data_IF_630195272719
#
_entry.id   IF_630195272719
#
_cell.length_a   1.000
_cell.length_b   1.000
_cell.length_c   1.000
_cell.angle_alpha   90.00
_cell.angle_beta   90.00
_cell.angle_gamma   90.00
#
_symmetry.space_group_name_H-M   'P 1'
#
loop_
_entity.id
_entity.type
_entity.pdbx_description
1 polymer ?
#
# COMPACT_ATOMS: atom_id res chain seq x y z
N UNK A 1 -36.13 51.86 0.33
CA UNK A 1 -36.35 50.62 0.21
C UNK A 1 -35.33 50.05 -0.26
N UNK A 2 -34.87 50.13 -1.17
CA UNK A 2 -33.71 49.70 -2.85
C UNK A 2 -32.39 49.62 -1.78
N UNK A 3 -31.25 50.98 -0.87
CA UNK A 3 -30.65 50.59 -0.58
C UNK A 3 -30.34 49.61 0.01
N UNK A 4 -31.13 48.72 1.35
CA UNK A 4 -31.02 48.03 2.29
C UNK A 4 -31.06 46.41 1.48
N UNK A 5 -31.67 46.44 0.15
CA UNK A 5 -31.86 45.46 -0.70
C UNK A 5 -30.74 44.67 -1.28
N UNK A 6 -29.66 46.02 -1.80
CA UNK A 6 -27.76 46.04 -1.95
C UNK A 6 -27.18 45.81 -0.62
N UNK A 7 -27.48 46.15 0.41
CA UNK A 7 -26.89 45.21 1.33
C UNK A 7 -26.78 43.89 1.75
N UNK A 8 -27.98 43.59 1.61
CA UNK A 8 -28.08 42.10 2.17
C UNK A 8 -27.60 41.22 0.80
N UNK A 9 -28.14 41.70 -0.38
CA UNK A 9 -27.10 41.15 -1.71
C UNK A 9 -25.85 41.00 -1.39
N UNK A 10 -25.13 41.89 -0.74
CA UNK A 10 -23.83 42.26 -1.12
C UNK A 10 -23.24 40.89 0.07
N UNK A 11 -24.14 41.25 1.04
CA UNK A 11 -23.66 40.26 2.82
C UNK A 11 -23.88 38.48 1.82
N UNK A 12 -24.91 38.48 1.63
CA UNK A 12 -24.75 37.18 1.28
C UNK A 12 -24.15 36.75 0.04
N UNK A 13 -23.63 37.64 -0.96
CA UNK A 13 -22.46 37.15 -1.55
C UNK A 13 -21.03 36.87 -1.17
N UNK A 14 -20.76 37.92 0.16
CA UNK A 14 -19.72 37.88 0.96
C UNK A 14 -19.62 36.09 1.23
N UNK A 15 -20.69 36.23 2.24
CA UNK A 15 -20.81 34.81 2.98
C UNK A 15 -20.53 33.30 1.74
N UNK A 16 -21.04 33.60 0.76
CA UNK A 16 -21.47 32.93 -0.19
C UNK A 16 -20.12 32.17 -0.76
N UNK A 17 -19.33 32.99 -1.20
CA UNK A 17 -17.76 33.08 -1.28
C UNK A 17 -17.07 32.70 -0.30
N UNK A 18 -17.19 33.29 0.32
CA UNK A 18 -16.45 32.84 2.47
C UNK A 18 -16.70 30.97 2.37
N UNK A 19 -17.77 30.80 2.31
CA UNK A 19 -17.49 29.29 2.39
C UNK A 19 -17.45 28.88 1.28
N UNK A 20 -17.42 29.06 0.14
CA UNK A 20 -16.72 28.11 -1.17
C UNK A 20 -15.50 28.31 -1.07
N UNK A 21 -14.88 29.26 -0.70
CA UNK A 21 -13.14 29.60 -0.20
C UNK A 21 -12.55 28.67 0.53
N UNK A 22 -13.70 28.52 2.00
CA UNK A 22 -13.43 27.56 2.88
C UNK A 22 -13.29 25.84 2.34
N UNK A 23 -14.72 25.28 1.63
CA UNK A 23 -14.61 24.48 1.14
C UNK A 23 -13.43 23.91 0.02
N UNK A 24 -13.24 24.60 -0.81
CA UNK A 24 -11.98 24.68 -1.68
C UNK A 24 -10.47 24.42 -0.95
N UNK A 25 -10.10 24.93 0.66
CA UNK A 25 -9.20 25.09 0.98
C UNK A 25 -9.07 23.75 1.88
N UNK A 26 -10.22 23.48 2.04
CA UNK A 26 -10.75 22.14 3.22
C UNK A 26 -10.57 20.48 2.34
N UNK A 27 -11.07 21.11 0.98
CA UNK A 27 -11.12 19.54 0.29
C UNK A 27 -9.90 19.03 -0.21
N UNK A 28 -9.05 20.42 -0.62
CA UNK A 28 -7.86 20.44 -1.33
C UNK A 28 -6.47 19.82 -0.01
N UNK A 29 -7.10 20.26 0.77
CA UNK A 29 -6.16 19.72 1.94
C UNK A 29 -6.39 18.39 2.71
N UNK A 30 -7.94 17.82 2.51
CA UNK A 30 -8.13 16.45 2.84
C UNK A 30 -7.44 15.04 1.54
N UNK A 31 -7.76 16.03 0.39
CA UNK A 31 -7.15 15.59 -0.56
C UNK A 31 -5.71 14.93 -0.79
N UNK A 32 -4.85 15.77 -0.34
CA UNK A 32 -3.64 16.19 -0.27
C UNK A 32 -2.92 15.17 0.98
N UNK A 33 -3.73 14.77 2.07
CA UNK A 33 -3.40 13.97 2.85
C UNK A 33 -3.76 12.26 2.33
N UNK A 34 -5.10 12.23 1.85
CA UNK A 34 -5.17 11.09 1.02
C UNK A 34 -4.10 10.37 0.04
N UNK A 35 -3.49 11.56 -0.48
CA UNK A 35 -2.80 11.23 -1.69
C UNK A 35 -1.63 11.03 -0.87
N UNK A 36 -1.04 11.40 0.34
CA UNK A 36 0.26 11.17 0.81
C UNK A 36 -0.40 9.33 1.75
N UNK A 37 -1.40 9.29 2.17
CA UNK A 37 -1.26 8.12 2.68
C UNK A 37 -1.47 6.73 1.37
N UNK A 38 -2.16 7.48 0.54
CA UNK A 38 -2.30 6.81 -1.34
C UNK A 38 -0.76 6.02 -1.56
N UNK A 39 0.08 7.14 -1.48
CA UNK A 39 1.34 6.81 -1.92
C UNK A 39 2.54 6.06 -0.57
N UNK A 40 2.05 5.94 0.52
CA UNK A 40 2.48 5.58 1.77
C UNK A 40 2.15 4.27 1.73
N UNK A 41 0.93 4.01 1.12
CA UNK A 41 0.35 2.01 0.85
C UNK A 41 1.25 1.86 -0.14
N UNK A 42 0.85 2.31 -1.10
CA UNK A 42 1.71 1.91 -2.29
C UNK A 42 3.17 1.73 -2.53
N UNK A 43 3.91 2.06 -1.24
CA UNK A 43 5.21 1.98 -0.96
C UNK A 43 5.21 0.75 0.19
N UNK A 44 4.15 0.46 1.01
CA UNK A 44 4.69 -0.55 1.76
C UNK A 44 4.31 -1.53 0.49
N UNK A 45 3.22 -1.53 0.23
CA UNK A 45 2.94 -3.05 -0.81
C UNK A 45 3.84 -3.28 -2.11
N UNK A 46 5.13 -2.20 -2.04
CA UNK A 46 5.94 -2.62 -3.33
C UNK A 46 7.16 -3.31 -2.42
N UNK A 47 7.04 -2.67 -0.97
CA UNK A 47 8.25 -3.84 -0.07
C UNK A 47 7.50 -5.14 -0.13
N UNK A 48 6.77 -5.24 0.46
CA UNK A 48 5.87 -6.19 0.73
C UNK A 48 5.65 -7.59 -0.63
N UNK A 49 5.70 -7.18 -1.80
CA UNK A 49 5.89 -7.91 -2.83
C UNK A 49 7.00 -7.95 -3.28
N UNK A 50 8.20 -7.53 -3.08
CA UNK A 50 9.45 -7.61 -3.18
C UNK A 50 10.14 -8.79 -2.38
N UNK A 51 9.64 -8.58 -1.20
CA UNK A 51 10.12 -9.29 0.17
C UNK A 51 8.99 -11.06 -0.27
N UNK A 52 7.86 -11.43 -0.87
CA UNK A 52 7.50 -12.13 -1.38
C UNK A 52 8.11 -12.58 -2.23
N UNK A 53 8.24 -12.34 -3.69
CA UNK A 53 9.22 -12.41 -4.42
C UNK A 53 10.86 -12.96 -4.25
N UNK A 54 11.49 -12.55 -3.55
CA UNK A 54 12.65 -13.12 -2.80
C UNK A 54 12.63 -14.03 -1.92
N UNK A 55 11.33 -14.30 -0.98
CA UNK A 55 10.77 -15.63 -0.45
C UNK A 55 10.78 -16.62 -1.40
N UNK A 56 10.02 -16.21 -2.33
CA UNK A 56 9.75 -17.31 -3.40
C UNK A 56 10.78 -18.30 -3.98
N UNK A 57 11.84 -16.73 -4.13
CA UNK A 57 12.81 -17.37 -5.12
C UNK A 57 14.13 -18.17 -4.05
N UNK A 58 14.37 -17.70 -2.76
CA UNK A 58 14.88 -18.57 -1.76
C UNK A 58 13.80 -20.13 -1.67
N UNK A 59 12.89 -19.78 -1.60
CA UNK A 59 12.40 -21.36 -1.45
C UNK A 59 12.09 -22.12 -2.09
N UNK A 60 12.19 -21.82 -3.69
CA UNK A 60 13.33 -22.52 -5.32
C UNK A 60 14.05 -22.80 -5.05
N UNK A 61 14.97 -21.98 -4.66
CA UNK A 61 16.42 -22.26 -4.54
C UNK A 61 16.79 -23.24 -3.46
N UNK A 62 16.14 -23.34 -2.20
CA UNK A 62 16.05 -24.44 -0.86
C UNK A 62 15.47 -25.57 -1.29
N UNK A 63 14.11 -25.82 -2.62
CA UNK A 63 13.97 -26.67 -2.92
C UNK A 63 14.73 -27.49 -4.43
N UNK A 64 15.94 -26.90 -5.06
CA UNK A 64 16.42 -27.31 -6.28
C UNK A 64 16.92 -28.82 -5.31
N UNK A 65 16.80 -29.19 -6.28
CA UNK A 65 17.96 -30.68 -6.18
C UNK A 65 19.22 -30.74 -5.88
N UNK A 66 19.65 -30.04 -7.01
CA UNK A 66 21.75 -29.51 -6.61
C UNK A 66 21.60 -29.58 -5.05
N UNK A 67 20.69 -28.20 -4.45
CA UNK A 67 21.32 -28.10 -3.04
C UNK A 67 20.48 -28.78 -2.21
N UNK A 68 19.50 -29.74 -2.51
CA UNK A 68 18.99 -30.88 -1.23
C UNK A 68 20.13 -31.54 -1.86
N UNK A 69 20.58 -32.66 -2.91
CA UNK A 69 22.12 -33.33 -2.63
C UNK A 69 23.24 -33.07 -1.94
N UNK A 70 23.73 -31.25 -1.91
CA UNK A 70 24.52 -31.07 -1.40
C UNK A 70 24.16 -30.84 0.07
N UNK A 71 22.93 -30.81 0.52
CA UNK A 71 22.71 -30.60 1.75
C UNK A 71 23.17 -31.90 2.27
N UNK A 72 22.37 -32.77 1.70
CA UNK A 72 22.28 -34.46 2.23
C UNK A 72 23.84 -34.97 2.26
N UNK A 73 24.57 -34.61 1.23
CA UNK A 73 26.52 -35.02 1.08
C UNK A 73 26.43 -34.54 2.66
N UNK A 74 26.18 -33.46 2.81
CA UNK A 74 27.18 -32.77 3.77
C UNK A 74 26.39 -33.07 5.69
N UNK A 75 24.98 -34.00 5.27
CA UNK A 75 24.87 -34.44 6.86
C UNK A 75 25.14 -36.28 6.26
N UNK A 76 25.57 -36.27 5.80
CA UNK A 76 25.40 -37.65 5.71
C UNK A 76 23.98 -38.67 5.41
N UNK A 77 23.17 -38.16 4.56
CA UNK A 77 21.91 -38.36 4.51
C UNK A 77 21.79 -38.99 3.36
N UNK A 78 20.47 -39.82 2.82
CA UNK A 78 20.22 -39.86 1.71
C UNK A 78 19.05 -38.76 1.36
N UNK A 79 18.97 -38.88 -0.40
CA UNK A 79 17.97 -38.09 -0.91
C UNK A 79 16.45 -39.17 -0.28
N UNK A 80 15.15 -38.86 -0.10
CA UNK A 80 13.98 -39.69 -0.44
C UNK A 80 13.82 -39.45 -1.83
N UNK A 81 13.16 -40.79 -2.26
CA UNK A 81 13.09 -41.49 -3.28
C UNK A 81 11.24 -40.76 -3.79
N UNK A 82 10.61 -40.13 -2.64
CA UNK A 82 9.35 -39.54 -3.41
C UNK A 82 9.00 -38.16 -2.90
N UNK A 83 8.70 -37.01 -2.96
CA UNK A 83 8.44 -35.55 -2.72
C UNK A 83 7.96 -35.83 -1.09
N UNK A 84 8.52 -35.29 -0.04
CA UNK A 84 8.44 -35.08 1.45
C UNK A 84 7.16 -34.40 1.36
N UNK A 85 5.85 -35.32 2.31
CA UNK A 85 4.55 -34.46 2.73
C UNK A 85 4.94 -33.82 3.99
N UNK A 86 4.52 -32.34 3.31
CA UNK A 86 4.90 -31.61 4.46
C UNK A 86 3.14 -31.52 5.10
N UNK A 87 3.27 -32.06 6.28
CA UNK A 87 2.37 -32.15 7.49
C UNK A 87 2.67 -30.56 8.14
N UNK A 88 1.23 -29.68 8.10
CA UNK A 88 2.00 -28.43 8.48
C UNK A 88 0.78 -28.62 9.60
N UNK A 89 1.04 -28.49 10.88
CA UNK A 89 -0.50 -28.62 11.96
C UNK A 89 -0.87 -27.38 12.42
#
# INVERSE_FOLDING_TARGET
MRKGLYLVIICFLATAFGVLAFFHIWFNMQMRFINIRFQELNREKLILKNDIDKLRCEKEYLRSPERLEKLADKFDMTLPDEEPIIIIK
#
